data_IF_740695779525
#
_entry.id   IF_740695779525
#
_cell.length_a   1.000
_cell.length_b   1.000
_cell.length_c   1.000
_cell.angle_alpha   90.00
_cell.angle_beta   90.00
_cell.angle_gamma   90.00
#
_symmetry.space_group_name_H-M   'P 1'
#
loop_
_entity.id
_entity.type
_entity.pdbx_description
1 polymer ?
#
# COMPACT_ATOMS: atom_id res chain seq x y z
N UNK A 1 12.23 2.62 -31.33
CA UNK A 1 11.90 3.12 -29.55
C UNK A 1 11.83 4.28 -29.75
N UNK A 2 11.11 5.37 -29.37
CA UNK A 2 11.62 7.27 -29.13
C UNK A 2 12.62 7.33 -28.39
N UNK A 3 12.80 8.37 -29.23
CA UNK A 3 13.86 9.21 -28.07
C UNK A 3 13.37 9.39 -26.45
N UNK A 4 11.97 9.95 -26.40
CA UNK A 4 11.51 10.03 -25.15
C UNK A 4 11.60 8.51 -24.26
N UNK A 5 10.66 7.18 -25.20
CA UNK A 5 10.59 6.08 -24.39
C UNK A 5 12.18 5.70 -24.08
N UNK A 6 13.31 6.68 -24.59
CA UNK A 6 14.60 5.95 -24.57
C UNK A 6 14.86 6.84 -23.18
N UNK A 7 14.92 7.52 -22.97
CA UNK A 7 14.98 9.34 -21.58
C UNK A 7 14.38 8.45 -20.52
N UNK A 8 13.41 8.25 -20.65
CA UNK A 8 12.46 7.48 -19.51
C UNK A 8 12.95 6.08 -18.52
N UNK A 9 13.29 5.28 -19.92
CA UNK A 9 13.96 3.79 -19.08
C UNK A 9 15.37 3.86 -18.66
N UNK A 10 16.00 5.40 -19.46
CA UNK A 10 17.19 5.71 -18.57
C UNK A 10 17.01 6.32 -17.35
N UNK A 11 16.50 7.36 -17.24
CA UNK A 11 15.71 7.89 -15.53
C UNK A 11 15.86 6.39 -14.59
N UNK A 12 14.62 5.80 -14.92
CA UNK A 12 14.49 4.58 -14.27
C UNK A 12 15.58 3.21 -13.82
N UNK A 13 16.33 2.83 -15.05
CA UNK A 13 17.67 2.55 -14.57
C UNK A 13 18.43 2.92 -13.52
N UNK A 14 18.94 4.36 -13.63
CA UNK A 14 19.74 5.32 -12.92
C UNK A 14 18.92 4.96 -11.57
N UNK A 15 17.78 5.40 -11.56
CA UNK A 15 17.00 5.31 -9.90
C UNK A 15 17.02 4.23 -9.48
N UNK A 16 16.96 2.98 -9.90
CA UNK A 16 16.47 1.69 -9.57
C UNK A 16 18.05 1.29 -9.05
N UNK A 17 19.05 1.48 -10.07
CA UNK A 17 20.52 0.97 -9.85
C UNK A 17 20.97 1.95 -8.14
N UNK A 18 21.03 2.80 -7.90
CA UNK A 18 21.19 4.04 -6.93
C UNK A 18 20.50 3.52 -5.96
N UNK A 19 19.34 3.02 -5.96
CA UNK A 19 18.47 2.66 -4.64
C UNK A 19 18.21 1.48 -4.50
N UNK A 20 18.79 0.38 -4.98
CA UNK A 20 19.27 -1.73 -5.09
C UNK A 20 17.46 -1.95 -5.54
N UNK A 21 16.86 -1.19 -5.73
CA UNK A 21 15.43 -1.80 -6.56
C UNK A 21 15.35 -2.15 -7.80
N UNK A 22 14.25 -3.19 -8.65
CA UNK A 22 14.22 -3.61 -9.68
C UNK A 22 13.50 -2.42 -10.22
N UNK A 23 13.91 -2.29 -11.67
CA UNK A 23 14.19 -1.25 -12.61
C UNK A 23 11.84 -1.36 -13.04
N UNK A 24 11.47 -2.75 -13.00
CA UNK A 24 10.09 -2.65 -13.00
C UNK A 24 9.23 -2.08 -12.18
N UNK A 25 10.32 -2.17 -10.74
CA UNK A 25 8.99 -1.22 -9.29
C UNK A 25 8.63 0.07 -9.80
N UNK A 26 10.79 0.75 -10.26
CA UNK A 26 10.41 2.14 -10.39
C UNK A 26 9.30 2.46 -11.76
N UNK A 27 9.34 1.79 -12.67
CA UNK A 27 8.52 2.05 -13.85
C UNK A 27 7.35 2.13 -13.39
N UNK A 28 6.55 1.16 -12.58
CA UNK A 28 5.08 0.83 -11.89
C UNK A 28 4.54 1.78 -11.16
N UNK A 29 5.75 2.01 -9.98
CA UNK A 29 5.70 3.42 -9.48
C UNK A 29 5.28 4.59 -10.06
N UNK A 30 6.55 5.07 -10.90
CA UNK A 30 6.26 6.22 -11.43
C UNK A 30 5.29 6.44 -12.36
N UNK A 31 4.91 5.23 -13.05
CA UNK A 31 2.81 5.49 -13.77
C UNK A 31 1.54 5.41 -12.30
N UNK A 32 1.96 4.76 -11.34
CA UNK A 32 1.04 5.25 -10.06
C UNK A 32 1.20 6.87 -9.64
N UNK A 33 2.37 7.43 -9.80
CA UNK A 33 2.73 8.51 -8.97
C UNK A 33 1.67 9.61 -10.63
N UNK A 34 1.75 8.92 -11.59
CA UNK A 34 1.10 10.03 -12.63
C UNK A 34 0.16 9.85 -12.37
N UNK A 35 -0.79 8.64 -12.31
CA UNK A 35 -2.46 8.32 -11.85
C UNK A 35 -2.77 9.26 -11.06
N UNK A 36 -2.22 8.69 -9.50
CA UNK A 36 -2.28 9.65 -8.69
C UNK A 36 -2.43 11.44 -8.27
N UNK A 37 -1.30 11.56 -9.14
CA UNK A 37 -1.23 13.16 -9.67
C UNK A 37 -2.74 13.70 -10.14
N UNK A 38 -3.03 12.49 -11.09
CA UNK A 38 -4.70 13.06 -11.54
C UNK A 38 -5.91 12.97 -10.92
N UNK A 39 -5.36 11.75 -9.64
CA UNK A 39 -6.92 11.63 -9.16
C UNK A 39 -6.55 13.05 -7.74
N UNK A 40 -5.60 13.67 -7.80
CA UNK A 40 -5.40 14.34 -7.00
C UNK A 40 -5.73 15.66 -6.90
N UNK A 41 -6.31 16.05 -8.92
CA UNK A 41 -6.42 17.04 -9.40
C UNK A 41 -8.10 16.74 -10.09
N UNK A 42 -8.71 15.78 -9.78
CA UNK A 42 -9.96 15.35 -10.23
C UNK A 42 -11.03 15.58 -8.86
N UNK A 43 -12.60 15.66 -9.82
CA UNK A 43 -13.52 15.96 -8.51
C UNK A 43 -13.91 14.47 -7.38
N UNK A 44 -12.68 13.65 -7.95
CA UNK A 44 -12.80 12.80 -6.86
C UNK A 44 -11.47 12.30 -5.66
N UNK A 45 -10.79 12.95 -5.65
CA UNK A 45 -9.65 13.51 -4.80
C UNK A 45 -9.71 13.27 -3.56
N UNK A 46 -11.34 13.43 -2.71
CA UNK A 46 -11.88 13.31 -1.64
C UNK A 46 -12.40 12.12 -1.42
N UNK A 47 -12.44 11.03 -2.41
CA UNK A 47 -13.62 9.93 -2.70
C UNK A 47 -12.74 8.92 -2.49
N UNK A 48 -11.58 9.03 -3.09
CA UNK A 48 -10.44 7.65 -2.93
C UNK A 48 -9.41 7.88 -1.88
N UNK A 49 -9.71 6.99 -0.88
CA UNK A 49 -8.30 6.96 0.42
C UNK A 49 -7.64 5.72 0.31
N UNK A 50 -6.25 6.53 -0.05
CA UNK A 50 -5.22 5.12 -0.53
C UNK A 50 -4.97 4.80 0.74
N UNK A 51 -4.33 3.54 0.72
CA UNK A 51 -3.94 2.88 1.81
C UNK A 51 -2.93 1.35 1.42
N UNK A 52 -2.76 0.61 2.45
CA UNK A 52 -1.86 -0.50 1.95
C UNK A 52 -0.58 -0.20 1.61
N UNK A 53 0.08 -1.15 0.82
CA UNK A 53 1.59 -0.96 0.19
C UNK A 53 1.68 0.27 -0.47
N UNK A 54 0.99 1.12 -0.76
CA UNK A 54 1.23 2.28 -1.94
C UNK A 54 1.36 3.65 -0.45
N UNK A 55 0.84 3.72 0.38
CA UNK A 55 0.73 4.56 1.21
C UNK A 55 2.30 4.52 2.43
N UNK A 56 2.64 2.93 2.77
CA UNK A 56 3.66 3.02 3.11
C UNK A 56 4.47 3.26 2.52
N UNK A 57 5.08 2.55 1.39
CA UNK A 57 5.75 3.26 0.35
C UNK A 57 6.07 4.71 -0.28
N UNK A 58 5.21 5.42 -0.30
CA UNK A 58 4.66 6.78 -0.04
C UNK A 58 5.51 7.68 1.22
N UNK A 59 4.74 7.21 2.47
CA UNK A 59 5.81 7.63 3.61
C UNK A 59 7.10 7.22 3.97
N UNK A 60 7.50 5.78 3.99
CA UNK A 60 8.75 6.02 4.57
C UNK A 60 9.83 5.33 2.96
N UNK A 61 9.79 5.56 1.98
CA UNK A 61 10.46 5.93 0.62
C UNK A 61 10.33 4.10 -0.12
N UNK A 62 10.57 4.95 -1.28
CA UNK A 62 10.01 3.07 -2.07
C UNK A 62 11.24 2.63 -1.94
N UNK A 63 12.83 2.66 -2.13
CA UNK A 63 13.65 2.06 -1.51
C UNK A 63 13.87 1.14 -0.50
N UNK A 64 13.03 2.43 0.98
CA UNK A 64 12.94 1.76 2.14
C UNK A 64 12.00 0.62 1.87
N UNK A 65 10.54 0.74 1.50
CA UNK A 65 9.45 -0.29 0.98
C UNK A 65 8.58 -0.32 -0.58
N UNK A 66 9.10 -1.26 -1.09
CA UNK A 66 8.66 -1.07 -2.73
C UNK A 66 7.64 -2.25 -2.73
N UNK A 67 6.64 -1.84 -3.40
CA UNK A 67 5.10 -2.07 -4.01
C UNK A 67 4.83 -1.55 -5.15
N UNK A 68 3.87 -2.45 -5.56
CA UNK A 68 3.73 -2.97 -6.94
C UNK A 68 1.74 -2.89 -7.15
N UNK A 69 1.17 -2.68 -6.25
CA UNK A 69 -0.49 -2.97 -5.93
C UNK A 69 -0.78 -1.39 -5.80
N UNK A 70 -1.73 -0.34 -5.96
CA UNK A 70 -2.23 1.07 -5.01
C UNK A 70 -3.57 -0.09 -4.46
N UNK A 71 -3.67 0.30 -3.39
CA UNK A 71 -5.02 -0.06 -2.41
C UNK A 71 -5.71 0.94 -2.39
N UNK A 72 -6.73 1.08 -2.37
CA UNK A 72 -7.61 2.14 -2.11
C UNK A 72 -8.89 1.85 -1.04
N UNK A 73 -9.85 2.95 -0.29
CA UNK A 73 -11.21 2.86 0.04
C UNK A 73 -12.23 3.50 -0.58
N UNK A 74 -13.10 3.33 -1.07
CA UNK A 74 -14.12 4.25 -1.29
C UNK A 74 -14.67 5.31 -0.21
N UNK A 75 -14.78 6.55 -0.05
CA UNK A 75 -15.96 7.01 0.17
C UNK A 75 -16.87 8.22 -0.29
N UNK A 76 -17.93 7.94 0.54
CA UNK A 76 -19.30 8.49 -0.02
C UNK A 76 -19.28 8.72 -1.55
N UNK A 77 -19.09 7.75 -1.79
CA UNK A 77 -19.40 6.88 -3.14
C UNK A 77 -19.68 5.33 -3.39
N UNK A 78 -20.68 5.08 -3.93
CA UNK A 78 -21.43 3.68 -4.18
C UNK A 78 -20.53 3.24 -4.99
N UNK A 79 -20.14 1.56 -3.78
CA UNK A 79 -19.38 0.71 -4.78
C UNK A 79 -20.29 -0.11 -5.73
N UNK A 80 -20.41 0.66 -7.04
CA UNK A 80 -20.99 -0.43 -8.37
C UNK A 80 -19.80 -0.10 -8.89
N UNK A 81 -19.67 -0.99 -10.01
CA UNK A 81 -19.27 -1.62 -11.19
C UNK A 81 -19.03 -0.34 -11.94
N UNK A 82 -20.30 0.23 -12.47
CA UNK A 82 -20.65 1.14 -13.18
C UNK A 82 -19.84 2.99 -12.79
N UNK A 83 -19.98 2.90 -11.69
CA UNK A 83 -19.80 4.02 -10.57
C UNK A 83 -18.26 4.60 -10.44
N UNK A 84 -17.76 3.25 -10.12
CA UNK A 84 -15.97 3.30 -10.19
C UNK A 84 -15.48 3.52 -11.59
N UNK A 85 -16.29 2.82 -12.80
CA UNK A 85 -15.54 2.66 -14.31
C UNK A 85 -16.12 4.52 -14.93
N UNK A 86 -17.19 5.77 -14.07
CA UNK A 86 -17.50 6.48 -14.35
C UNK A 86 -16.04 7.20 -14.02
N UNK A 87 -15.62 7.10 -12.29
CA UNK A 87 -14.79 7.87 -11.67
C UNK A 87 -13.45 7.98 -12.35
N UNK A 88 -13.02 6.22 -12.59
CA UNK A 88 -11.87 6.06 -13.05
C UNK A 88 -11.70 6.52 -14.65
N UNK A 89 -12.86 6.80 -15.62
CA UNK A 89 -12.74 7.25 -16.96
C UNK A 89 -12.38 8.78 -16.72
N UNK A 90 -13.17 9.37 -15.66
CA UNK A 90 -12.79 11.11 -15.73
C UNK A 90 -11.37 11.31 -15.06
N UNK A 91 -11.02 10.21 -14.70
CA UNK A 91 -9.30 10.62 -13.65
C UNK A 91 -8.66 10.38 -14.60
N UNK A 92 -8.53 9.31 -15.50
CA UNK A 92 -7.42 9.28 -16.75
C UNK A 92 -7.50 10.14 -17.69
N UNK A 93 -8.83 10.52 -18.05
CA UNK A 93 -8.83 12.07 -18.90
C UNK A 93 -7.62 13.29 -18.71
N UNK A 94 -7.37 13.42 -17.21
CA UNK A 94 -7.05 14.73 -17.10
C UNK A 94 -6.01 14.62 -17.18
N UNK A 95 -5.64 15.79 -18.47
CA UNK A 95 -4.32 16.04 -19.00
C UNK A 95 -3.34 17.05 -18.13
N UNK A 96 -2.16 16.11 -17.51
CA UNK A 96 -1.12 16.66 -16.55
C UNK A 96 0.14 17.22 -17.61
N UNK A 97 -0.22 16.84 -18.81
CA UNK A 97 0.84 17.35 -19.69
C UNK A 97 2.23 16.62 -19.39
N UNK A 98 2.01 15.38 -19.07
CA UNK A 98 3.49 14.62 -18.65
C UNK A 98 3.54 13.31 -19.80
N UNK A 99 2.92 13.67 -21.11
CA UNK A 99 2.71 12.21 -21.76
C UNK A 99 2.31 10.91 -21.58
N UNK A 100 1.78 10.74 -20.19
CA UNK A 100 1.11 9.69 -19.81
C UNK A 100 -0.19 9.31 -20.20
N UNK A 101 -0.66 8.58 -20.53
CA UNK A 101 -2.36 7.71 -21.28
C UNK A 101 -2.60 6.89 -20.18
N UNK A 102 -3.94 6.96 -19.83
CA UNK A 102 -4.31 5.62 -18.96
C UNK A 102 -5.35 5.51 -19.46
N UNK A 103 -5.76 4.05 -19.53
CA UNK A 103 -6.83 3.11 -20.34
C UNK A 103 -7.33 2.22 -19.32
N UNK A 104 -8.96 2.08 -18.58
CA UNK A 104 -9.71 0.93 -18.02
C UNK A 104 -9.53 0.08 -18.71
N UNK A 105 -8.81 -1.26 -18.49
CA UNK A 105 -8.56 -2.39 -19.36
C UNK A 105 -9.98 -3.42 -19.22
N UNK A 106 -10.13 -3.91 -17.56
CA UNK A 106 -11.19 -4.46 -17.06
C UNK A 106 -11.32 -4.19 -15.59
N UNK A 107 -12.05 -4.76 -15.30
CA UNK A 107 -12.99 -4.09 -13.46
C UNK A 107 -13.22 -5.59 -13.67
N UNK A 108 -13.27 -6.43 -11.92
CA UNK A 108 -13.21 -7.41 -11.60
C UNK A 108 -13.64 -7.40 -10.03
N UNK A 109 -15.05 -8.19 -9.46
CA UNK A 109 -14.66 -7.99 -8.24
C UNK A 109 -13.72 -9.23 -7.48
N UNK A 110 -13.46 -8.59 -6.47
CA UNK A 110 -12.59 -9.18 -5.76
C UNK A 110 -13.52 -9.94 -4.59
N UNK A 111 -12.72 -11.49 -4.79
CA UNK A 111 -13.67 -12.25 -4.32
C UNK A 111 -14.52 -12.58 -3.35
N UNK A 112 -15.48 -13.10 -3.84
CA UNK A 112 -17.40 -13.17 -2.77
C UNK A 112 -16.87 -13.41 -1.63
N UNK A 113 -16.00 -14.03 -1.07
CA UNK A 113 -15.52 -14.70 0.39
C UNK A 113 -15.83 -13.35 1.35
N UNK A 114 -15.29 -11.98 0.84
CA UNK A 114 -15.30 -10.78 1.97
C UNK A 114 -16.46 -10.23 1.95
N UNK A 115 -16.68 -9.75 3.20
CA UNK A 115 -18.42 -9.36 4.01
C UNK A 115 -17.93 -8.04 3.61
N UNK A 116 -17.54 -7.35 2.83
CA UNK A 116 -17.17 -5.91 2.44
C UNK A 116 -16.64 -6.11 0.98
N UNK A 117 -17.56 -6.04 -0.43
CA UNK A 117 -16.90 -6.43 -1.50
C UNK A 117 -16.22 -5.22 -1.81
N UNK A 118 -15.43 -5.51 -2.81
CA UNK A 118 -14.57 -4.59 -3.72
C UNK A 118 -14.09 -5.11 -4.87
N UNK A 119 -13.62 -4.07 -5.75
CA UNK A 119 -12.94 -4.31 -7.30
C UNK A 119 -11.77 -4.30 -7.36
N UNK A 120 -11.08 -5.08 -8.15
CA UNK A 120 -9.77 -4.97 -8.69
C UNK A 120 -9.79 -4.56 -10.25
N UNK A 121 -9.77 -3.14 -10.49
CA UNK A 121 -9.71 -2.70 -11.37
C UNK A 121 -8.24 -2.84 -12.64
N UNK A 122 -7.89 -3.01 -13.61
CA UNK A 122 -6.55 -3.17 -14.67
C UNK A 122 -6.53 -1.93 -15.16
N UNK A 123 -5.52 -1.05 -15.34
CA UNK A 123 -5.37 0.11 -16.12
C UNK A 123 -4.08 -0.13 -17.11
N UNK A 124 -3.91 -0.08 -18.02
CA UNK A 124 -2.79 0.14 -18.94
C UNK A 124 -2.57 2.11 -19.13
N UNK A 125 -1.05 1.77 -18.26
CA UNK A 125 -0.81 3.27 -18.86
C UNK A 125 0.11 3.15 -19.45
N UNK A 126 0.22 4.29 -20.91
CA UNK A 126 0.77 4.27 -21.66
C UNK A 126 2.25 5.60 -22.11
N UNK A 127 3.05 5.48 -21.93
CA UNK A 127 3.78 6.20 -22.02
C UNK A 127 4.95 6.24 -23.49
N UNK A 128 4.73 6.82 -24.59
CA UNK A 128 5.10 6.60 -26.26
C UNK A 128 4.98 5.07 -26.36
N UNK A 129 5.82 4.53 -26.42
CA UNK A 129 5.96 3.16 -26.86
C UNK A 129 5.94 1.97 -25.51
N UNK A 130 5.88 2.67 -24.40
CA UNK A 130 6.33 1.63 -23.39
C UNK A 130 4.50 1.64 -22.78
N UNK A 131 4.24 0.65 -22.29
CA UNK A 131 2.81 0.30 -21.97
C UNK A 131 3.10 -0.90 -20.21
N UNK A 132 2.50 -0.12 -19.09
CA UNK A 132 2.32 -0.61 -18.17
C UNK A 132 1.21 -0.60 -17.99
N UNK A 133 1.19 -2.33 -17.44
CA UNK A 133 -0.13 -2.53 -16.39
C UNK A 133 -0.08 -2.30 -15.50
N UNK A 134 -0.99 -1.34 -14.67
CA UNK A 134 -1.52 -1.01 -13.19
C UNK A 134 -2.45 -1.93 -12.76
N UNK A 135 -2.70 -2.34 -11.36
CA UNK A 135 -3.58 -2.80 -10.95
C UNK A 135 -4.03 -2.01 -9.71
N UNK A 136 -5.15 -1.48 -9.53
CA UNK A 136 -6.04 -1.08 -8.22
C UNK A 136 -7.17 -1.44 -7.62
N UNK A 137 -6.73 -2.09 -6.55
CA UNK A 137 -7.76 -2.72 -5.65
C UNK A 137 -8.43 -1.58 -4.69
N UNK A 138 -10.09 -1.56 -5.16
CA UNK A 138 -10.71 -0.98 -4.50
C UNK A 138 -11.78 -1.61 -3.76
N UNK A 139 -12.18 -0.63 -2.42
CA UNK A 139 -12.92 -1.65 -1.22
C UNK A 139 -13.44 -0.48 -0.66
N UNK A 140 -14.45 -0.15 0.21
CA UNK A 140 -15.54 0.37 0.91
C UNK A 140 -15.77 -0.16 2.10
N UNK A 141 -16.46 0.66 2.64
CA UNK A 141 -16.41 0.04 4.41
C UNK A 141 -15.30 0.06 5.47
N UNK A 142 -13.82 0.17 5.16
CA UNK A 142 -13.22 0.16 5.78
C UNK A 142 -13.14 1.16 7.04
N UNK A 143 -12.95 0.88 7.86
CA UNK A 143 -13.22 1.38 9.27
C UNK A 143 -11.91 2.30 9.80
N UNK A 144 -11.45 3.58 9.44
CA UNK A 144 -10.40 4.24 9.91
C UNK A 144 -10.60 5.14 11.07
N UNK A 145 -9.53 5.02 11.89
CA UNK A 145 -9.84 5.58 13.51
C UNK A 145 -8.77 6.26 13.59
N UNK A 146 -8.57 7.89 14.29
CA UNK A 146 -10.59 8.49 14.10
C UNK A 146 -10.98 8.83 12.94
N UNK A 147 -10.06 9.22 11.91
CA UNK A 147 -10.04 9.43 10.76
C UNK A 147 -9.35 9.11 9.66
N UNK A 148 -9.25 9.63 8.33
CA UNK A 148 -8.57 9.72 7.28
C UNK A 148 -7.70 11.04 7.47
N UNK A 149 -6.06 11.10 7.11
CA UNK A 149 -5.40 12.47 7.08
C UNK A 149 -5.15 12.52 5.51
N UNK A 150 -4.84 13.61 5.46
CA UNK A 150 -4.48 13.79 3.79
C UNK A 150 -2.71 14.39 3.97
N UNK A 151 -2.70 13.44 2.72
CA UNK A 151 -0.91 13.22 2.50
C UNK A 151 -0.15 14.64 1.45
N UNK A 152 1.03 14.35 1.57
CA UNK A 152 1.75 15.03 0.35
C UNK A 152 2.77 14.59 0.01
N UNK A 153 2.89 14.14 -1.26
CA UNK A 153 3.52 13.24 -1.45
C UNK A 153 4.32 14.28 -2.93
N UNK A 154 6.02 13.86 -2.97
CA UNK A 154 6.62 14.41 -3.86
C UNK A 154 6.69 13.67 -4.65
N UNK A 155 6.93 13.92 -6.07
CA UNK A 155 7.38 13.25 -7.41
C UNK A 155 8.64 12.12 -7.12
N UNK A 156 8.79 11.04 -7.86
CA UNK A 156 9.85 10.24 -7.91
C UNK A 156 11.14 10.87 -8.23
N UNK A 157 10.96 11.29 -9.51
CA UNK A 157 12.10 11.56 -10.27
C UNK A 157 11.95 13.93 -10.64
N UNK A 158 11.08 14.33 -9.54
CA UNK A 158 10.57 15.87 -9.91
C UNK A 158 10.27 15.98 -8.56
N UNK A 159 11.05 16.56 -7.70
CA UNK A 159 10.66 16.79 -5.94
C UNK A 159 9.63 17.93 -5.89
N UNK A 160 9.47 18.65 -7.19
CA UNK A 160 8.55 20.04 -7.10
C UNK A 160 7.23 19.74 -7.57
N UNK A 161 6.83 18.41 -7.68
CA UNK A 161 5.77 18.02 -8.01
C UNK A 161 5.18 17.55 -6.80
N UNK A 162 3.90 17.97 -6.40
CA UNK A 162 2.99 18.08 -5.08
C UNK A 162 1.78 17.38 -5.41
N UNK A 163 1.48 15.92 -4.84
CA UNK A 163 0.51 15.20 -5.04
C UNK A 163 -0.28 14.81 -3.65
N UNK A 164 -1.48 15.77 -3.63
CA UNK A 164 -1.86 15.84 -2.48
C UNK A 164 -3.62 14.91 -2.55
N UNK A 165 -2.92 13.94 -1.35
CA UNK A 165 -4.30 12.51 -1.58
C UNK A 165 -4.73 12.89 -0.08
N UNK A 166 -5.72 12.03 0.09
CA UNK A 166 -6.29 11.31 1.49
C UNK A 166 -5.57 10.17 1.52
N UNK A 167 -5.51 9.30 2.52
CA UNK A 167 -4.70 8.75 3.32
C UNK A 167 -5.32 7.85 4.74
N UNK A 168 -5.02 6.76 5.06
CA UNK A 168 -5.19 6.36 6.00
C UNK A 168 -3.72 6.82 7.32
N UNK A 169 -4.30 7.16 8.52
CA UNK A 169 -3.52 7.57 9.63
C UNK A 169 -2.62 6.56 9.87
N UNK A 170 -1.63 6.81 10.31
CA UNK A 170 -0.39 5.73 10.47
C UNK A 170 -1.56 4.98 11.25
N UNK A 171 -2.06 5.18 12.43
CA UNK A 171 -2.19 4.06 13.48
C UNK A 171 -3.54 2.81 12.81
N UNK A 172 -4.22 3.55 11.97
CA UNK A 172 -5.09 2.29 11.39
C UNK A 172 -4.25 1.23 10.40
N UNK A 173 -3.20 2.27 9.78
CA UNK A 173 -2.30 1.53 8.67
C UNK A 173 -1.59 0.11 10.15
N UNK A 174 -0.57 0.40 11.11
CA UNK A 174 -0.43 -0.66 12.16
C UNK A 174 -1.34 -1.57 12.23
N UNK A 175 -2.35 -0.63 12.66
CA UNK A 175 -3.67 -1.68 13.34
C UNK A 175 -4.04 -2.50 12.48
N UNK A 176 -4.42 -2.33 11.15
CA UNK A 176 -4.48 -3.58 9.95
C UNK A 176 -3.48 -4.43 9.63
N UNK A 177 -2.42 -4.42 9.61
CA UNK A 177 -1.41 -4.84 9.75
C UNK A 177 -0.86 -5.49 10.67
N UNK A 178 -1.77 -5.51 12.14
CA UNK A 178 -1.06 -5.96 13.62
C UNK A 178 -2.21 -7.25 13.64
N UNK A 179 -3.15 -6.21 13.49
CA UNK A 179 -4.44 -7.35 13.24
C UNK A 179 -4.66 -8.94 12.48
N UNK A 180 -3.93 -8.54 11.26
CA UNK A 180 -3.72 -9.56 10.27
C UNK A 180 -2.79 -10.73 10.98
N UNK A 181 -1.52 -9.69 11.53
CA UNK A 181 -0.12 -10.80 12.14
C UNK A 181 -0.58 -11.85 13.20
N UNK A 182 -1.73 -10.82 14.28
CA UNK A 182 -2.69 -11.65 15.22
C UNK A 182 -3.33 -13.13 14.71
N UNK A 183 -4.54 -12.43 14.01
CA UNK A 183 -5.40 -13.45 13.35
C UNK A 183 -4.74 -14.62 12.46
N UNK A 184 -3.93 -14.31 11.78
CA UNK A 184 -2.94 -15.52 10.86
C UNK A 184 -1.90 -16.42 12.03
N UNK A 185 -1.49 -15.79 13.07
CA UNK A 185 -0.47 -16.27 14.40
C UNK A 185 0.31 -17.02 13.03
N UNK A 186 0.51 -18.45 13.82
CA UNK A 186 1.72 -18.76 12.81
C UNK A 186 1.62 -19.27 11.89
N UNK A 187 0.33 -19.48 11.27
CA UNK A 187 -0.32 -19.56 9.75
C UNK A 187 0.20 -18.33 8.88
N UNK A 188 0.40 -17.61 9.03
CA UNK A 188 1.01 -16.31 8.57
C UNK A 188 1.78 -16.52 7.26
N UNK A 189 1.40 -15.91 5.80
CA UNK A 189 2.25 -16.61 4.74
C UNK A 189 2.62 -14.63 4.03
N UNK A 190 2.35 -13.92 5.42
CA UNK A 190 2.46 -12.63 5.06
C UNK A 190 3.93 -12.05 5.70
N UNK A 191 5.04 -12.46 5.48
CA UNK A 191 6.16 -11.22 5.46
C UNK A 191 6.13 -10.05 5.51
N UNK A 192 5.72 -9.40 4.77
CA UNK A 192 4.96 -7.87 4.02
C UNK A 192 4.78 -6.93 5.06
N UNK A 193 3.80 -8.16 5.97
CA UNK A 193 2.87 -6.92 6.92
C UNK A 193 3.76 -7.15 8.12
N UNK A 194 4.88 -7.92 8.55
CA UNK A 194 6.08 -7.88 9.45
C UNK A 194 6.85 -6.84 9.44
N UNK A 195 6.81 -6.54 8.30
CA UNK A 195 8.01 -5.60 7.79
C UNK A 195 7.44 -4.36 8.00
N UNK A 196 6.36 -3.97 7.57
CA UNK A 196 5.60 -3.14 7.49
C UNK A 196 5.62 -2.16 8.88
N UNK A 197 5.11 -3.48 9.98
CA UNK A 197 4.84 -2.83 11.20
C UNK A 197 6.30 -2.30 11.58
N UNK A 198 7.57 -3.29 11.01
CA UNK A 198 8.70 -3.16 11.74
C UNK A 198 8.83 -1.43 11.33
N UNK A 199 9.12 -1.35 10.26
CA UNK A 199 9.58 -0.12 9.65
C UNK A 199 8.60 1.11 9.74
N UNK A 200 7.09 1.22 10.27
CA UNK A 200 6.33 2.06 10.57
C UNK A 200 6.79 2.08 11.92
N UNK A 201 6.23 1.22 12.94
CA UNK A 201 7.13 0.87 14.24
C UNK A 201 8.43 2.28 14.72
N UNK A 202 9.40 1.90 13.42
CA UNK A 202 10.66 2.47 14.02
C UNK A 202 10.46 3.80 13.54
N UNK A 203 10.18 4.23 12.64
CA UNK A 203 10.52 5.46 11.65
C UNK A 203 9.58 6.32 11.60
N UNK A 204 7.84 6.30 12.05
CA UNK A 204 6.89 7.04 11.83
C UNK A 204 6.52 7.10 13.60
N UNK A 205 6.33 8.64 13.85
CA UNK A 205 5.86 8.61 15.17
C UNK A 205 4.21 8.43 15.31
N UNK A 206 3.40 7.76 15.97
CA UNK A 206 1.75 7.34 16.17
C UNK A 206 1.69 7.33 17.92
N UNK A 207 0.07 7.85 18.01
CA UNK A 207 -0.40 7.86 19.05
C UNK A 207 -0.83 6.54 19.90
N UNK A 208 -0.20 5.92 20.90
CA UNK A 208 -0.63 4.36 21.14
C UNK A 208 -1.75 4.16 21.99
N UNK A 209 -2.64 5.38 22.28
CA UNK A 209 -4.06 5.20 22.42
C UNK A 209 -5.02 4.93 21.10
N UNK A 210 -4.72 6.10 20.25
CA UNK A 210 -4.90 6.20 18.60
C UNK A 210 -5.30 4.89 18.24
N UNK A 211 -3.71 3.87 18.06
CA UNK A 211 -3.64 2.82 18.01
C UNK A 211 -4.78 1.63 18.51
N UNK A 212 -4.78 1.63 19.94
CA UNK A 212 -5.53 0.89 20.44
C UNK A 212 -6.64 0.46 19.98
N UNK A 213 -7.27 2.02 19.44
CA UNK A 213 -8.91 1.94 19.22
C UNK A 213 -9.02 1.62 17.66
N UNK A 214 -7.77 1.91 17.06
CA UNK A 214 -7.55 1.27 15.84
C UNK A 214 -7.95 -0.21 15.72
N UNK A 215 -7.08 -0.83 16.52
CA UNK A 215 -6.52 -2.40 16.33
C UNK A 215 -8.26 -2.92 17.01
N UNK A 216 -8.80 -2.28 17.42
CA UNK A 216 -9.70 -2.84 17.94
C UNK A 216 -10.73 -2.55 17.02
N UNK A 217 -11.30 -1.33 16.51
CA UNK A 217 -12.26 -1.36 15.44
C UNK A 217 -12.10 -1.89 14.42
N UNK A 218 -10.63 -2.11 13.92
CA UNK A 218 -10.54 -2.75 12.14
C UNK A 218 -10.79 -4.75 13.46
N UNK A 219 -10.45 -5.32 14.05
CA UNK A 219 -10.76 -6.45 14.57
C UNK A 219 -12.14 -6.69 14.84
N UNK A 220 -12.85 -5.49 15.40
CA UNK A 220 -14.34 -5.66 15.46
C UNK A 220 -15.02 -5.73 13.95
N UNK A 221 -14.67 -4.76 13.09
CA UNK A 221 -15.09 -5.08 11.79
C UNK A 221 -14.63 -5.97 10.82
N UNK A 222 -13.52 -6.63 10.77
CA UNK A 222 -12.71 -7.74 10.32
C UNK A 222 -13.67 -9.40 11.26
N UNK A 223 -14.24 -9.12 12.31
CA UNK A 223 -14.87 -10.45 13.25
C UNK A 223 -13.79 -11.02 13.93
N UNK A 224 -12.85 -10.46 14.28
CA UNK A 224 -11.55 -11.41 14.60
C UNK A 224 -11.39 -10.91 16.21
N UNK A 225 -11.96 -9.97 16.48
CA UNK A 225 -11.92 -9.77 18.26
C UNK A 225 -11.18 -10.72 19.08
N UNK A 226 -12.50 -11.92 18.75
CA UNK A 226 -12.23 -13.43 20.00
C UNK A 226 -10.91 -13.99 19.16
N UNK A 227 -10.52 -13.85 17.93
CA UNK A 227 -8.93 -15.04 17.95
C UNK A 227 -7.92 -13.89 17.81
N UNK A 228 -8.34 -12.58 18.66
CA UNK A 228 -6.75 -11.65 18.56
C UNK A 228 -7.26 -11.66 20.54
N UNK A 229 -7.81 -12.29 21.15
CA UNK A 229 -7.46 -11.76 22.69
C UNK A 229 -5.97 -12.46 23.30
N UNK A 230 -6.51 -13.52 22.96
CA UNK A 230 -5.25 -13.90 23.35
C UNK A 230 -3.86 -13.52 22.75
N UNK A 231 -3.38 -12.05 23.12
CA UNK A 231 -2.07 -11.53 22.29
C UNK A 231 -0.48 -11.77 22.61
N UNK A 232 -0.92 -12.60 23.86
CA UNK A 232 0.88 -12.58 24.86
C UNK A 232 0.83 -14.12 24.43
N UNK A 233 -0.68 -14.81 24.63
CA UNK A 233 -0.39 -16.70 23.93
C UNK A 233 0.43 -16.82 22.20
N UNK A 234 -0.80 -15.55 21.18
CA UNK A 234 -0.45 -15.73 19.52
C UNK A 234 1.35 -15.02 19.66
N UNK A 235 1.77 -13.73 20.48
CA UNK A 235 3.22 -13.54 20.11
C UNK A 235 4.35 -14.68 20.37
N UNK A 236 3.80 -15.23 21.52
CA UNK A 236 4.81 -16.58 22.22
C UNK A 236 4.90 -17.29 20.90
N UNK A 237 3.80 -18.18 20.27
CA UNK A 237 3.75 -18.82 19.58
C UNK A 237 4.54 -18.35 18.11
N UNK A 238 4.62 -17.18 17.83
CA UNK A 238 4.69 -16.23 16.69
C UNK A 238 6.42 -16.49 16.55
N UNK A 239 7.26 -15.97 18.08
CA UNK A 239 8.47 -15.87 18.15
C UNK A 239 9.28 -17.44 18.37
N UNK A 240 8.26 -18.80 19.02
CA UNK A 240 9.06 -20.01 18.54
C UNK A 240 8.77 -20.30 17.11
N UNK A 241 8.00 -20.00 16.18
CA UNK A 241 7.61 -20.72 14.77
C UNK A 241 9.33 -20.51 14.18
N UNK A 242 9.84 -22.22 14.09
CA UNK A 242 10.78 -22.25 12.68
C UNK A 242 10.35 -21.76 11.64
N UNK A 243 9.13 -22.22 11.04
CA UNK A 243 8.36 -22.06 9.57
C UNK A 243 8.19 -19.79 9.16
N UNK A 244 7.94 -19.52 10.74
CA UNK A 244 7.86 -17.93 10.58
C UNK A 244 9.29 -17.35 10.09
N UNK A 245 10.30 -17.80 10.99
CA UNK A 245 11.32 -17.59 10.49
C UNK A 245 12.38 -17.76 9.76
N UNK A 246 11.98 -19.18 9.12
CA UNK A 246 12.64 -19.43 7.83
C UNK A 246 12.43 -18.07 6.88
N UNK A 247 10.51 -18.46 6.43
CA UNK A 247 9.69 -17.20 6.12
C UNK A 247 10.53 -15.99 5.85
N UNK A 248 10.52 -15.46 7.04
CA UNK A 248 11.47 -14.10 7.53
C UNK A 248 12.66 -14.45 6.62
N UNK A 249 13.62 -15.00 6.66
CA UNK A 249 14.99 -15.39 5.91
C UNK A 249 14.78 -15.37 4.29
N UNK A 250 14.01 -15.80 3.88
CA UNK A 250 13.15 -16.00 2.52
C UNK A 250 12.91 -14.65 2.02
N UNK A 251 12.48 -13.47 2.88
CA UNK A 251 11.87 -12.36 2.37
C UNK A 251 13.22 -11.53 1.93
N UNK A 252 13.85 -11.67 3.94
CA UNK A 252 15.49 -11.05 3.27
C UNK A 252 15.98 -11.32 1.77
N UNK A 253 16.23 -12.40 1.68
CA UNK A 253 16.91 -12.90 0.80
C UNK A 253 16.50 -11.84 -0.78
N UNK A 254 15.41 -11.54 -0.65
CA UNK A 254 14.31 -11.04 -1.77
C UNK A 254 14.36 -9.85 -1.93
N UNK A 255 14.64 -9.48 -0.58
CA UNK A 255 14.28 -7.72 -0.62
C UNK A 255 15.68 -7.22 -0.38
N UNK A 256 16.39 -6.37 -0.87
CA UNK A 256 16.97 -5.57 -0.23
C UNK A 256 17.08 -4.44 0.87
N UNK A 257 16.26 -3.77 1.05
CA UNK A 257 15.77 -3.05 2.11
C UNK A 257 15.21 -3.98 3.27
N UNK A 258 14.83 -5.36 3.26
CA UNK A 258 14.64 -6.00 4.63
C UNK A 258 16.18 -7.35 5.06
N UNK A 259 16.84 -6.98 4.46
CA UNK A 259 18.37 -7.69 4.28
C UNK A 259 18.70 -7.60 6.05
N UNK A 260 18.94 -6.50 6.23
CA UNK A 260 19.83 -6.09 7.14
C UNK A 260 18.81 -6.35 9.46
N UNK A 261 17.34 -6.43 8.73
CA UNK A 261 16.73 -6.31 9.43
C UNK A 261 16.44 -7.85 9.85
N UNK A 262 16.63 -8.39 11.42
CA UNK A 262 16.22 -9.55 11.92
C UNK A 262 15.13 -9.77 13.09
N UNK A 263 14.83 -11.13 12.75
CA UNK A 263 13.35 -11.60 12.75
C UNK A 263 12.84 -11.04 14.25
N UNK A 264 14.05 -11.43 15.09
CA UNK A 264 14.08 -11.03 16.24
C UNK A 264 14.12 -9.27 16.75
N UNK A 265 14.33 -8.50 15.98
CA UNK A 265 13.94 -6.83 15.38
C UNK A 265 12.29 -6.75 15.58
N UNK A 266 12.17 -7.14 14.22
CA UNK A 266 10.71 -7.19 14.04
C UNK A 266 9.72 -7.39 15.47
N UNK A 267 9.93 -8.73 16.13
CA UNK A 267 9.45 -9.18 16.79
C UNK A 267 9.35 -8.34 18.16
N UNK A 268 10.46 -7.48 18.57
CA UNK A 268 10.84 -6.72 19.70
C UNK A 268 9.85 -5.42 19.37
N UNK A 269 10.22 -4.96 17.79
CA UNK A 269 9.16 -3.54 17.68
C UNK A 269 7.58 -4.18 17.39
N UNK A 270 7.18 -5.05 16.93
CA UNK A 270 6.09 -5.57 17.48
C UNK A 270 5.32 -5.75 18.66
N UNK A 271 5.84 -6.49 19.55
CA UNK A 271 5.75 -6.43 20.98
C UNK A 271 5.40 -5.17 21.88
N UNK A 272 6.27 -4.06 21.11
CA UNK A 272 6.64 -2.45 21.67
C UNK A 272 5.42 -1.90 21.48
N UNK A 273 4.63 -2.17 20.37
CA UNK A 273 3.32 -1.40 19.45
C UNK A 273 2.22 -2.13 19.95
N UNK A 274 1.80 -3.38 20.50
CA UNK A 274 0.93 -4.05 21.22
C UNK A 274 1.19 -3.68 22.69
N UNK A 275 1.92 -3.68 23.22
CA UNK A 275 2.17 -2.96 25.05
C UNK A 275 2.91 -1.65 25.24
#
# INVERSE_FOLDING_TARGET
MSAKAMSLKERIKNYARCNHIAAQVVLQNYMFECFLARLSESGYSEKFVVKGGMLIAAIVGLDTRSTMDLDTTLRNLPLTEEKIIEALNQICEIDMKDDVFFSVISIEPIRKDDIYGGYCVRLDAVYDTIITPLSIDISTGDVITPEAVKYEFSGIFDKNIRISLWGYNIETVIAEKVETILRRGVFSTRPRDFYDVYILGTTQEYDKEIFKEALRATAEHRGSIELIADVEGILKQISESSDLRDMWGKYQKKFEYAKDVSYDSVLEVLKRIVF
#
